data_IF_705121377962
#
_entry.id   IF_705121377962
#
_cell.length_a   1.000
_cell.length_b   1.000
_cell.length_c   1.000
_cell.angle_alpha   90.00
_cell.angle_beta   90.00
_cell.angle_gamma   90.00
#
_symmetry.space_group_name_H-M   'P 1'
#
loop_
_entity.id
_entity.type
_entity.pdbx_description
1 polymer ?
#
# COMPACT_ATOMS: atom_id res chain seq x y z
N UNK A 1 -27.65 4.17 11.09
CA UNK A 1 -28.36 4.10 11.71
C UNK A 1 -28.50 2.73 12.50
N UNK A 2 -28.98 2.40 13.47
CA UNK A 2 -28.88 1.17 14.15
C UNK A 2 -29.84 -0.29 13.22
N UNK A 3 -29.88 -1.16 13.57
CA UNK A 3 -30.53 -2.21 13.17
C UNK A 3 -32.25 -1.91 13.41
N UNK A 4 -32.69 -1.77 14.28
CA UNK A 4 -33.77 -1.60 15.13
C UNK A 4 -34.78 -0.16 14.23
N UNK A 5 -33.71 0.66 13.11
CA UNK A 5 -34.28 1.77 13.04
C UNK A 5 -34.04 2.88 13.93
N UNK A 6 -33.13 2.62 14.92
CA UNK A 6 -33.42 3.52 15.76
C UNK A 6 -31.99 4.68 15.40
N UNK A 7 -31.78 6.13 15.18
CA UNK A 7 -30.94 7.00 14.97
C UNK A 7 -30.24 7.43 16.04
N UNK A 8 -30.38 6.82 17.15
CA UNK A 8 -29.69 6.86 18.54
C UNK A 8 -28.82 5.63 18.45
N UNK A 9 -27.74 6.09 19.30
CA UNK A 9 -26.91 4.83 19.31
C UNK A 9 -26.42 4.09 20.68
N UNK A 10 -27.51 4.09 21.53
CA UNK A 10 -27.77 3.86 22.88
C UNK A 10 -29.09 4.28 23.19
N UNK A 11 -30.05 3.48 24.23
CA UNK A 11 -31.33 3.87 24.79
C UNK A 11 -31.14 4.84 25.76
N UNK A 12 -29.50 5.04 26.41
CA UNK A 12 -29.65 6.21 27.08
C UNK A 12 -29.20 7.14 26.36
N UNK A 13 -28.56 7.19 25.25
CA UNK A 13 -28.54 8.65 24.15
C UNK A 13 -30.08 9.37 24.04
N UNK A 14 -30.80 8.70 23.41
CA UNK A 14 -32.62 8.48 23.21
C UNK A 14 -33.29 8.78 24.49
N UNK A 15 -33.11 8.84 25.72
CA UNK A 15 -33.76 9.52 26.84
C UNK A 15 -33.01 10.58 27.37
N UNK A 16 -32.12 10.67 27.21
CA UNK A 16 -31.26 12.20 27.46
C UNK A 16 -31.72 13.14 26.06
N UNK A 17 -31.57 12.60 24.58
CA UNK A 17 -32.24 13.53 24.17
C UNK A 17 -34.37 14.03 24.19
N UNK A 18 -34.93 12.98 24.64
CA UNK A 18 -36.40 13.08 25.02
C UNK A 18 -36.18 13.82 26.34
N UNK A 19 -35.59 14.41 27.47
CA UNK A 19 -35.43 14.51 28.34
C UNK A 19 -34.97 16.03 28.81
N UNK A 20 -33.12 15.75 29.46
CA UNK A 20 -33.28 17.13 29.61
C UNK A 20 -32.19 17.82 28.05
N UNK A 21 -32.01 17.42 27.31
CA UNK A 21 -31.32 17.52 25.72
C UNK A 21 -32.45 17.55 24.90
N UNK A 22 -33.68 18.04 25.47
CA UNK A 22 -34.67 17.98 24.07
C UNK A 22 -34.80 18.95 23.49
N UNK A 23 -33.72 20.20 24.01
CA UNK A 23 -33.94 21.38 22.80
C UNK A 23 -32.30 21.08 22.16
N UNK A 24 -31.82 20.39 21.87
CA UNK A 24 -30.68 19.92 21.35
C UNK A 24 -30.64 19.72 20.07
N UNK A 25 -29.96 20.06 19.34
CA UNK A 25 -29.77 19.10 18.02
C UNK A 25 -29.03 18.01 18.12
N UNK A 26 -29.97 16.63 17.10
CA UNK A 26 -28.89 15.71 17.65
C UNK A 26 -28.07 14.85 16.17
N UNK A 27 -26.90 14.82 16.28
CA UNK A 27 -26.45 14.34 15.17
C UNK A 27 -26.68 15.01 13.50
N UNK A 28 -26.44 16.29 13.93
CA UNK A 28 -26.41 17.02 13.08
C UNK A 28 -25.26 17.24 12.30
N UNK A 29 -24.38 17.54 12.72
CA UNK A 29 -22.82 18.34 12.71
C UNK A 29 -22.03 17.27 12.37
N UNK A 30 -20.83 17.45 11.29
CA UNK A 30 -19.93 16.74 11.21
C UNK A 30 -18.67 17.77 10.94
N UNK A 31 -17.56 17.39 11.89
CA UNK A 31 -16.26 17.76 12.00
C UNK A 31 -14.99 17.14 10.97
N UNK A 32 -14.90 17.92 10.28
CA UNK A 32 -13.39 16.89 9.44
C UNK A 32 -12.39 17.17 10.47
N UNK A 33 -11.47 16.07 10.32
CA UNK A 33 -10.17 16.40 11.36
C UNK A 33 -9.32 15.11 10.62
N UNK A 34 -7.72 15.90 10.57
CA UNK A 34 -6.69 15.11 9.88
C UNK A 34 -5.61 14.51 10.67
N UNK A 35 -5.79 13.36 10.39
CA UNK A 35 -4.42 12.83 11.06
C UNK A 35 -2.60 12.62 10.36
N UNK A 36 -1.47 13.52 10.99
CA UNK A 36 -0.77 12.85 9.87
C UNK A 36 -0.12 11.56 9.87
N UNK A 37 0.17 10.64 8.63
CA UNK A 37 0.59 9.49 8.86
C UNK A 37 2.10 9.75 8.32
N UNK A 38 3.35 9.18 8.46
CA UNK A 38 4.59 9.38 8.01
C UNK A 38 5.02 7.86 7.49
N UNK A 39 5.08 7.92 6.23
CA UNK A 39 5.82 6.81 5.47
C UNK A 39 7.60 6.82 5.34
N UNK A 40 7.82 6.02 5.79
CA UNK A 40 9.75 5.93 5.80
C UNK A 40 9.87 4.65 4.86
N UNK A 41 10.03 4.82 3.63
CA UNK A 41 10.53 4.32 2.73
C UNK A 41 11.81 2.95 3.31
N UNK A 42 11.99 2.09 2.71
CA UNK A 42 13.08 1.50 2.80
C UNK A 42 14.47 1.70 2.38
N UNK A 43 14.60 2.06 1.17
CA UNK A 43 16.06 2.69 0.46
C UNK A 43 15.59 4.12 -0.38
N UNK A 44 16.53 5.07 -0.12
CA UNK A 44 16.53 6.50 -0.67
C UNK A 44 17.59 6.30 -1.62
N UNK A 45 18.31 6.78 -2.78
CA UNK A 45 19.09 7.38 -3.56
C UNK A 45 18.06 8.25 -4.16
N UNK A 46 19.76 9.82 -4.39
CA UNK A 46 19.28 10.56 -5.33
C UNK A 46 19.65 9.67 -6.96
N UNK A 47 19.02 9.38 -8.27
CA UNK A 47 19.23 9.11 -9.57
C UNK A 47 19.25 10.38 -10.44
N UNK A 48 20.09 10.69 -11.07
CA UNK A 48 20.46 11.67 -11.89
C UNK A 48 19.47 12.82 -11.16
N UNK A 49 18.27 13.98 -11.49
CA UNK A 49 17.55 14.92 -10.83
C UNK A 49 16.48 14.30 -9.66
N UNK A 50 16.22 12.87 -9.76
CA UNK A 50 15.38 12.30 -8.86
C UNK A 50 15.68 11.76 -7.78
N UNK A 51 15.09 11.96 -6.70
CA UNK A 51 14.79 11.47 -5.24
C UNK A 51 14.02 10.02 -5.64
N UNK A 52 14.59 8.68 -5.67
CA UNK A 52 14.40 7.33 -5.91
C UNK A 52 14.11 7.01 -4.04
N UNK A 53 12.55 6.51 -3.81
CA UNK A 53 12.26 5.99 -2.64
C UNK A 53 11.86 4.37 -3.64
N UNK A 54 12.71 3.59 -2.49
CA UNK A 54 12.71 2.22 -2.92
C UNK A 54 11.90 1.50 -2.14
N UNK A 55 10.95 0.70 -2.50
CA UNK A 55 10.14 0.09 -1.37
C UNK A 55 10.60 -0.93 -2.07
N UNK A 56 10.80 -2.08 -0.60
CA UNK A 56 11.37 -3.54 -0.96
C UNK A 56 10.05 -4.14 -0.77
N UNK A 57 9.10 -5.28 -1.12
CA UNK A 57 8.44 -6.05 -1.02
C UNK A 57 7.97 -7.56 -1.46
N UNK A 58 8.54 -8.39 -0.73
CA UNK A 58 7.66 -10.05 -0.87
C UNK A 58 5.97 -10.05 -1.04
N UNK A 59 5.39 -9.50 -0.44
CA UNK A 59 3.71 -9.61 -0.97
C UNK A 59 3.24 -8.24 -0.05
N UNK A 60 2.63 -8.02 -0.51
CA UNK A 60 1.59 -7.16 0.41
C UNK A 60 0.53 -8.43 1.35
N UNK A 61 -0.17 -7.86 2.25
CA UNK A 61 -0.60 -8.09 3.37
C UNK A 61 -2.66 -8.20 3.05
N UNK A 62 -2.44 -6.59 2.57
CA UNK A 62 -4.15 -6.34 2.65
C UNK A 62 -4.15 -5.10 1.75
N UNK A 63 -5.51 -4.89 1.61
CA UNK A 63 -6.13 -3.56 0.59
C UNK A 63 -5.29 -2.51 1.55
N UNK A 64 -5.35 -2.25 2.67
CA UNK A 64 -4.63 -1.10 3.47
C UNK A 64 -3.77 -0.82 3.20
N UNK A 65 -2.72 -1.78 3.12
CA UNK A 65 -1.17 -1.91 3.58
C UNK A 65 -1.00 -1.55 1.34
N UNK A 66 -1.55 -1.55 0.38
CA UNK A 66 -1.17 -1.60 -1.07
C UNK A 66 -1.89 -0.43 -1.32
N UNK A 67 -2.81 0.39 -0.35
CA UNK A 67 -3.48 1.52 -0.63
C UNK A 67 -2.62 2.74 -0.45
N UNK A 68 -2.45 2.56 0.80
CA UNK A 68 -1.14 3.17 1.54
C UNK A 68 -0.29 4.21 0.34
N UNK A 69 0.12 3.41 -0.61
CA UNK A 69 1.43 3.57 -1.63
C UNK A 69 0.75 4.26 -2.37
N UNK A 70 -1.04 4.08 -2.74
CA UNK A 70 -1.29 5.12 -3.87
C UNK A 70 -1.50 6.70 -3.26
N UNK A 71 -1.98 6.27 -2.25
CA UNK A 71 -1.55 7.93 -1.04
C UNK A 71 -0.84 8.74 -0.71
N UNK A 72 0.47 7.83 -0.64
CA UNK A 72 1.65 8.09 -0.83
C UNK A 72 2.27 9.04 -2.22
N UNK A 73 2.27 8.26 -3.15
CA UNK A 73 2.04 8.74 -4.46
C UNK A 73 1.46 10.04 -4.86
N UNK A 74 0.50 10.39 -4.62
CA UNK A 74 -0.45 11.33 -4.72
C UNK A 74 0.39 13.23 -3.95
N UNK A 75 0.56 12.53 -3.02
CA UNK A 75 1.45 13.83 -2.40
C UNK A 75 3.60 13.87 -2.31
N UNK A 76 3.64 13.40 -3.13
CA UNK A 76 5.08 13.06 -3.55
C UNK A 76 5.73 14.37 -3.66
N UNK A 77 6.70 14.97 -3.15
CA UNK A 77 7.54 15.80 -3.64
C UNK A 77 7.96 16.02 -5.53
N UNK A 78 8.02 17.02 -5.99
CA UNK A 78 8.22 17.38 -7.36
C UNK A 78 9.81 16.64 -7.28
N UNK A 79 10.30 15.66 -8.31
CA UNK A 79 11.28 15.20 -8.74
C UNK A 79 11.59 14.26 -7.83
N UNK A 80 10.63 13.04 -7.10
CA UNK A 80 10.78 12.39 -5.86
C UNK A 80 9.84 11.47 -6.59
N UNK A 81 9.90 9.71 -6.72
CA UNK A 81 9.43 8.67 -6.90
C UNK A 81 9.48 7.55 -6.93
N UNK A 82 8.11 6.90 -6.17
CA UNK A 82 8.31 5.93 -5.24
C UNK A 82 8.47 4.43 -6.39
N UNK A 83 9.55 3.76 -5.92
CA UNK A 83 9.70 2.27 -7.07
C UNK A 83 9.57 1.33 -6.36
N UNK A 84 9.16 0.60 -6.50
CA UNK A 84 8.77 -0.66 -5.72
C UNK A 84 10.07 -2.22 -6.94
N UNK A 85 10.44 -2.71 -5.66
CA UNK A 85 11.54 -3.62 -5.72
C UNK A 85 10.89 -5.21 -4.92
N UNK A 86 10.22 -5.84 -6.07
CA UNK A 86 9.27 -6.87 -5.81
C UNK A 86 10.17 -8.16 -5.95
N UNK A 87 10.08 -8.97 -4.84
CA UNK A 87 10.73 -10.36 -4.70
C UNK A 87 10.24 -11.43 -5.55
N UNK A 88 8.99 -11.04 -5.85
CA UNK A 88 8.23 -11.83 -7.22
C UNK A 88 7.43 -10.65 -7.56
N UNK A 89 7.42 -10.84 -8.52
CA UNK A 89 6.36 -9.16 -9.20
C UNK A 89 4.92 -10.61 -9.93
N UNK A 90 5.27 -11.72 -9.86
CA UNK A 90 4.42 -12.38 -10.51
C UNK A 90 3.32 -13.22 -9.09
N UNK A 91 3.85 -12.90 -8.12
CA UNK A 91 2.75 -12.82 -6.83
C UNK A 91 1.32 -12.32 -6.84
N UNK A 92 0.48 -12.89 -6.95
CA UNK A 92 -1.07 -12.75 -6.82
C UNK A 92 -1.38 -11.68 -5.80
N UNK A 93 -1.84 -10.63 -6.02
CA UNK A 93 -1.80 -9.64 -4.75
C UNK A 93 -3.53 -10.43 -3.68
N UNK A 94 -3.16 -9.60 -2.69
CA UNK A 94 -4.02 -9.95 -2.21
C UNK A 94 -5.60 -9.75 -2.37
N UNK A 95 -6.54 -11.10 -2.05
CA UNK A 95 -8.15 -11.06 -2.42
C UNK A 95 -8.20 -10.52 -4.17
N UNK A 96 -7.23 -10.57 -4.55
CA UNK A 96 -6.81 -10.79 -6.19
C UNK A 96 -7.97 -12.37 -6.53
N UNK A 97 -9.33 -11.97 -7.45
CA UNK A 97 -10.24 -12.95 -7.79
C UNK A 97 -9.50 -13.53 -9.36
N UNK A 98 -9.97 -15.58 -9.42
CA UNK A 98 -9.36 -15.67 -10.31
C UNK A 98 -10.08 -15.34 -12.11
N UNK A 99 -8.94 -14.26 -12.68
CA UNK A 99 -9.86 -14.20 -14.36
C UNK A 99 -10.07 -15.95 -15.30
N UNK A 100 -10.93 -15.70 -15.98
CA UNK A 100 -11.12 -16.40 -17.27
C UNK A 100 -10.27 -17.27 -17.52
N UNK A 101 -8.77 -16.71 -17.72
CA UNK A 101 -7.92 -17.52 -17.78
C UNK A 101 -6.79 -18.69 -16.61
N UNK A 102 -7.52 -18.52 -15.53
CA UNK A 102 -6.79 -18.87 -14.30
C UNK A 102 -5.75 -18.02 -13.94
N UNK A 103 -5.56 -17.28 -14.34
CA UNK A 103 -4.40 -16.03 -13.40
C UNK A 103 -5.40 -15.46 -12.50
N UNK A 104 -4.45 -14.64 -11.34
CA UNK A 104 -4.67 -13.02 -10.85
C UNK A 104 -3.89 -12.42 -10.78
N UNK A 105 -4.25 -11.36 -10.88
CA UNK A 105 -3.59 -9.89 -10.82
C UNK A 105 -2.47 -10.09 -9.88
N UNK A 106 -1.16 -9.43 -10.32
CA UNK A 106 -0.11 -9.93 -9.73
C UNK A 106 0.49 -8.28 -9.66
N UNK A 107 0.94 -8.26 -8.32
CA UNK A 107 1.78 -7.21 -7.86
C UNK A 107 2.44 -6.44 -8.83
N UNK A 108 3.71 -7.04 -10.01
CA UNK A 108 3.73 -5.89 -10.78
C UNK A 108 2.65 -5.47 -11.66
N UNK A 109 1.38 -5.80 -12.21
CA UNK A 109 0.93 -5.96 -12.82
C UNK A 109 -0.33 -4.73 -11.73
N UNK A 110 -0.90 -4.74 -10.56
CA UNK A 110 -0.87 -3.77 -9.73
C UNK A 110 -0.28 -2.55 -9.80
N UNK A 111 1.36 -2.79 -9.90
CA UNK A 111 1.72 -1.12 -9.86
C UNK A 111 1.73 -0.48 -11.01
N UNK A 112 2.21 -1.31 -12.35
CA UNK A 112 2.06 -0.72 -13.41
C UNK A 112 0.93 -0.24 -13.51
N UNK A 113 -0.14 -0.62 -13.12
CA UNK A 113 -1.63 0.05 -13.39
C UNK A 113 -2.00 1.02 -12.64
N UNK A 114 -1.42 1.16 -11.58
CA UNK A 114 -1.17 2.31 -10.66
C UNK A 114 -0.36 3.80 -10.53
N UNK A 115 0.42 3.57 -11.91
CA UNK A 115 1.84 4.39 -12.13
C UNK A 115 3.01 4.27 -11.73
N UNK A 116 2.81 3.03 -11.05
CA UNK A 116 4.21 2.86 -10.16
C UNK A 116 5.61 1.94 -11.31
N UNK A 117 6.33 2.83 -11.07
CA UNK A 117 7.98 1.58 -11.45
C UNK A 117 8.17 1.03 -10.49
N UNK A 118 8.42 -0.66 -11.16
CA UNK A 118 8.68 -1.66 -10.37
C UNK A 118 9.98 -2.34 -11.11
N UNK A 119 10.63 -3.58 -10.12
CA UNK A 119 11.22 -3.98 -10.64
C UNK A 119 11.59 -5.50 -9.89
N UNK A 120 12.29 -6.45 -10.44
CA UNK A 120 12.72 -7.34 -8.98
C UNK A 120 14.62 -7.48 -9.19
N UNK A 121 15.00 -7.89 -8.48
CA UNK A 121 15.74 -7.91 -8.43
C UNK A 121 17.11 -8.50 -9.83
N UNK A 122 16.26 -8.87 -10.36
CA UNK A 122 17.42 -9.38 -11.78
C UNK A 122 16.90 -7.91 -13.02
N UNK A 123 15.86 -7.22 -12.84
CA UNK A 123 15.52 -6.62 -13.98
C UNK A 123 15.71 -4.91 -12.86
N UNK A 124 16.46 -4.69 -11.54
CA UNK A 124 16.58 -3.83 -11.94
C UNK A 124 18.35 -2.94 -12.57
N UNK A 125 17.68 -1.51 -12.84
CA UNK A 125 18.69 -1.09 -13.70
C UNK A 125 20.18 -1.10 -12.98
N UNK A 126 21.07 -1.31 -13.79
CA UNK A 126 22.69 -2.03 -13.57
C UNK A 126 23.03 -0.61 -12.92
N UNK A 127 22.67 0.54 -13.27
CA UNK A 127 23.12 2.17 -12.54
C UNK A 127 22.87 2.10 -11.51
N UNK A 128 21.89 1.34 -10.66
CA UNK A 128 21.38 2.00 -9.31
C UNK A 128 22.03 0.69 -8.71
N UNK A 129 22.88 -0.18 -8.85
CA UNK A 129 22.92 -1.10 -7.71
C UNK A 129 24.70 -1.57 -8.02
N UNK A 130 25.13 -2.57 -7.04
CA UNK A 130 26.89 -2.68 -7.57
C UNK A 130 26.27 -4.35 -8.43
N UNK A 131 26.61 -4.00 -9.68
CA UNK A 131 26.44 -5.30 -10.54
C UNK A 131 27.65 -6.41 -10.26
N UNK A 132 28.59 -5.90 -9.50
CA UNK A 132 29.39 -6.75 -9.08
C UNK A 132 29.01 -8.30 -8.58
N UNK A 133 28.19 -7.71 -6.98
CA UNK A 133 27.39 -8.72 -6.08
C UNK A 133 26.20 -9.09 -6.50
N UNK A 134 25.49 -8.62 -7.84
CA UNK A 134 24.28 -9.55 -8.63
C UNK A 134 24.83 -10.71 -8.96
N UNK A 135 26.41 -10.76 -9.62
CA UNK A 135 26.70 -11.86 -10.25
C UNK A 135 27.21 -13.00 -9.32
N UNK A 136 27.60 -12.60 -7.84
CA UNK A 136 27.91 -14.05 -6.98
C UNK A 136 26.77 -15.28 -6.35
N UNK A 137 26.95 -15.82 -6.37
CA UNK A 137 27.01 -17.18 -6.38
C UNK A 137 26.13 -17.24 -4.89
N UNK A 138 26.48 -16.36 -3.64
CA UNK A 138 25.72 -16.03 -2.67
C UNK A 138 24.17 -15.41 -2.66
N UNK A 139 24.15 -14.22 -4.11
CA UNK A 139 23.14 -13.63 -4.53
C UNK A 139 21.70 -14.40 -4.76
N UNK A 140 22.32 -15.23 -5.93
CA UNK A 140 21.88 -16.59 -6.36
C UNK A 140 20.62 -17.13 -5.70
N UNK A 141 21.75 -17.69 -4.75
CA UNK A 141 20.77 -18.93 -4.12
C UNK A 141 20.20 -18.20 -2.93
N UNK A 142 20.19 -16.79 -2.53
CA UNK A 142 19.26 -16.42 -1.85
C UNK A 142 18.21 -15.89 -2.05
N UNK A 143 18.52 -15.86 -3.87
CA UNK A 143 17.18 -15.18 -4.45
C UNK A 143 16.31 -16.07 -4.76
N UNK A 144 17.06 -17.45 -5.10
CA UNK A 144 15.67 -18.68 -5.44
C UNK A 144 15.19 -18.75 -3.89
N UNK A 145 15.89 -19.03 -2.76
CA UNK A 145 15.13 -19.50 -1.55
C UNK A 145 13.90 -18.65 -1.39
N UNK A 146 14.14 -17.02 -1.18
CA UNK A 146 13.26 -16.14 -1.43
C UNK A 146 11.88 -16.17 -2.20
N UNK A 147 12.30 -16.48 -3.63
CA UNK A 147 11.52 -17.00 -4.75
C UNK A 147 10.32 -18.41 -4.18
N UNK A 148 11.19 -19.44 -3.54
CA UNK A 148 10.45 -20.45 -3.73
C UNK A 148 9.43 -20.11 -1.97
N UNK A 149 9.77 -19.75 -1.29
CA UNK A 149 9.11 -18.88 -0.11
C UNK A 149 7.92 -18.34 -0.17
N UNK A 150 8.18 -17.77 -1.37
CA UNK A 150 6.87 -16.63 -1.99
C UNK A 150 5.81 -17.35 -2.76
N UNK A 151 5.86 -18.43 -3.37
CA UNK A 151 5.10 -19.28 -4.02
C UNK A 151 4.23 -20.14 -3.04
#
# INVERSE_FOLDING_TARGET
LKPDGSKYDSIWEAVLHESILKDWEHHTDYVSYVIEHKYEPDFVRKIGRKKILLESKGRFWDFAEYNKYVWVKKILPKNTELVFLFANPSAPMPGAKRRKDGTKRSHGEWATANGFRWFSEDSIPDSWIDKAERNTEEFRRRNDKINLEMQ
#
